data_IF_976796836035
#
_entry.id   IF_976796836035
#
_cell.length_a   1.000
_cell.length_b   1.000
_cell.length_c   1.000
_cell.angle_alpha   90.00
_cell.angle_beta   90.00
_cell.angle_gamma   90.00
#
_symmetry.space_group_name_H-M   'P 1'
#
loop_
_entity.id
_entity.type
_entity.pdbx_description
1 polymer ?
#
# COMPACT_ATOMS: atom_id res chain seq x y z
N UNK A 1 -23.56 6.86 11.29
CA UNK A 1 -22.45 5.60 11.26
C UNK A 1 -21.06 6.33 11.25
N UNK A 2 -20.04 5.67 12.05
CA UNK A 2 -18.98 6.41 12.06
C UNK A 2 -18.36 6.12 10.70
N UNK A 3 -18.01 7.36 9.82
CA UNK A 3 -17.17 7.44 8.73
C UNK A 3 -16.53 5.96 8.39
N UNK A 4 -15.52 5.60 9.17
CA UNK A 4 -14.56 4.17 9.19
C UNK A 4 -14.66 3.11 8.91
N UNK A 5 -16.28 3.25 9.92
CA UNK A 5 -16.77 2.11 9.58
C UNK A 5 -18.26 1.48 8.52
N UNK A 6 -18.55 2.72 7.26
CA UNK A 6 -19.43 2.38 6.56
C UNK A 6 -18.06 2.16 5.52
N UNK A 7 -16.45 3.07 5.73
CA UNK A 7 -15.54 2.71 4.43
C UNK A 7 -15.45 1.56 4.68
N UNK A 8 -14.81 0.56 6.45
CA UNK A 8 -14.44 -0.34 6.51
C UNK A 8 -15.69 -1.55 5.75
N UNK A 9 -16.99 -1.21 6.10
CA UNK A 9 -18.26 -2.19 5.44
C UNK A 9 -17.94 -2.47 3.99
N UNK A 10 -17.69 -1.01 3.06
CA UNK A 10 -17.79 -1.08 1.82
C UNK A 10 -16.86 -2.31 1.60
N UNK A 11 -15.34 -2.26 2.13
CA UNK A 11 -14.03 -2.93 2.21
C UNK A 11 -14.57 -4.02 2.05
N UNK A 12 -15.11 -4.83 3.26
CA UNK A 12 -15.33 -6.23 3.17
C UNK A 12 -16.35 -6.81 2.17
N UNK A 13 -17.41 -5.63 2.18
CA UNK A 13 -18.56 -6.35 1.11
C UNK A 13 -17.80 -6.31 -0.15
N UNK A 14 -16.85 -5.71 -0.94
CA UNK A 14 -16.21 -5.27 -1.58
C UNK A 14 -15.18 -7.10 -1.68
N UNK A 15 -14.84 -7.52 -0.53
CA UNK A 15 -13.86 -8.61 -0.61
C UNK A 15 -14.61 -10.27 -0.55
N UNK A 16 -15.71 -9.84 0.29
CA UNK A 16 -16.73 -10.80 -0.02
C UNK A 16 -17.18 -11.20 -0.92
N UNK A 17 -17.78 -10.23 -1.97
CA UNK A 17 -18.21 -9.86 -3.20
C UNK A 17 -17.07 -10.91 -4.24
N UNK A 18 -16.04 -10.40 -3.90
CA UNK A 18 -14.60 -11.33 -5.09
C UNK A 18 -14.33 -12.84 -4.86
N UNK A 19 -14.41 -13.19 -2.94
CA UNK A 19 -14.57 -14.83 -2.75
C UNK A 19 -15.67 -15.44 -3.45
N UNK A 20 -16.81 -15.11 -3.20
CA UNK A 20 -17.98 -15.78 -3.47
C UNK A 20 -17.81 -15.26 -5.25
N UNK A 21 -17.72 -14.64 -5.91
CA UNK A 21 -17.62 -14.15 -7.20
C UNK A 21 -16.69 -15.13 -7.92
N UNK A 22 -15.41 -15.29 -7.11
CA UNK A 22 -14.71 -16.41 -7.92
C UNK A 22 -15.25 -17.44 -7.03
N UNK A 23 -15.54 -18.80 -6.43
CA UNK A 23 -15.68 -19.18 -5.92
C UNK A 23 -16.98 -19.78 -7.25
N UNK A 24 -17.80 -18.85 -7.40
CA UNK A 24 -19.04 -19.38 -8.53
C UNK A 24 -18.38 -19.74 -9.42
N UNK A 25 -17.34 -18.80 -10.44
CA UNK A 25 -16.74 -18.62 -11.37
C UNK A 25 -15.87 -19.86 -11.78
N UNK A 26 -15.59 -20.90 -10.63
CA UNK A 26 -14.83 -22.37 -10.95
C UNK A 26 -15.98 -23.14 -10.58
N UNK A 27 -17.16 -23.17 -10.37
CA UNK A 27 -17.87 -24.22 -10.14
C UNK A 27 -18.34 -25.14 -11.39
N UNK A 28 -18.36 -26.00 -11.56
CA UNK A 28 -19.05 -26.87 -12.94
C UNK A 28 -18.62 -26.70 -14.36
N UNK A 29 -17.57 -26.50 -14.32
CA UNK A 29 -16.73 -25.67 -15.50
C UNK A 29 -15.86 -27.18 -16.32
N UNK A 30 -16.38 -28.33 -15.50
CA UNK A 30 -15.97 -29.77 -16.56
C UNK A 30 -14.22 -30.04 -16.39
N UNK A 31 -14.12 -30.66 -17.25
CA UNK A 31 -13.00 -31.88 -16.86
C UNK A 31 -11.60 -30.86 -17.66
N UNK A 32 -12.04 -30.10 -18.55
CA UNK A 32 -11.11 -29.46 -19.08
C UNK A 32 -10.11 -27.87 -18.12
N UNK A 33 -11.42 -27.77 -16.79
CA UNK A 33 -10.58 -26.58 -15.50
C UNK A 33 -9.75 -27.13 -14.79
N UNK A 34 -8.75 -27.76 -14.69
CA UNK A 34 -8.03 -27.75 -13.85
C UNK A 34 -7.45 -26.81 -12.83
N UNK A 35 -7.97 -26.61 -11.91
CA UNK A 35 -7.04 -25.12 -10.60
C UNK A 35 -6.18 -25.11 -10.31
N UNK A 36 -5.25 -26.73 -10.57
CA UNK A 36 -3.70 -26.75 -10.38
C UNK A 36 -2.99 -25.24 -11.39
N UNK A 37 -3.44 -26.14 -12.33
CA UNK A 37 -2.60 -25.42 -13.45
C UNK A 37 -3.11 -24.16 -14.67
N UNK A 38 -4.22 -23.85 -14.36
CA UNK A 38 -4.86 -22.64 -14.93
C UNK A 38 -4.72 -21.45 -13.82
N UNK A 39 -4.72 -20.38 -14.59
CA UNK A 39 -4.67 -18.95 -13.73
C UNK A 39 -6.19 -19.30 -13.05
N UNK A 40 -6.42 -18.21 -12.30
CA UNK A 40 -7.33 -17.04 -11.97
C UNK A 40 -8.17 -16.72 -13.48
N UNK A 41 -6.80 -16.09 -14.04
CA UNK A 41 -6.92 -15.30 -15.65
C UNK A 41 -7.38 -15.66 -16.32
N UNK A 42 -7.08 -17.29 -16.64
CA UNK A 42 -7.63 -18.12 -17.68
C UNK A 42 -8.89 -18.78 -17.32
N UNK A 43 -9.60 -18.76 -15.67
CA UNK A 43 -11.00 -19.01 -15.84
C UNK A 43 -12.24 -17.76 -16.25
N UNK A 44 -11.54 -16.20 -16.82
CA UNK A 44 -12.03 -15.45 -17.24
C UNK A 44 -12.47 -15.24 -18.27
N UNK A 45 -11.84 -16.38 -19.18
CA UNK A 45 -12.41 -16.79 -20.56
C UNK A 45 -13.41 -17.93 -20.97
N UNK A 46 -13.90 -18.75 -19.78
CA UNK A 46 -14.66 -19.53 -19.49
C UNK A 46 -15.76 -18.79 -19.56
N UNK A 47 -16.86 -19.88 -19.78
CA UNK A 47 -18.79 -19.44 -19.72
C UNK A 47 -18.98 -18.60 -18.49
N UNK A 48 -17.94 -18.82 -17.63
CA UNK A 48 -18.75 -17.88 -16.46
C UNK A 48 -17.65 -16.53 -16.20
N UNK A 49 -17.07 -16.55 -16.92
CA UNK A 49 -15.52 -15.39 -17.21
C UNK A 49 -16.14 -14.44 -16.32
N UNK A 50 -17.04 -13.85 -16.74
CA UNK A 50 -17.84 -12.55 -16.18
C UNK A 50 -18.09 -12.34 -14.38
N UNK A 51 -18.20 -13.95 -14.09
CA UNK A 51 -18.14 -13.82 -12.24
C UNK A 51 -16.33 -13.31 -12.08
N UNK A 52 -15.79 -13.84 -12.96
CA UNK A 52 -14.09 -13.51 -12.67
C UNK A 52 -13.87 -11.97 -12.80
N UNK A 53 -14.31 -11.53 -13.65
CA UNK A 53 -14.23 -9.79 -14.17
C UNK A 53 -14.96 -9.25 -13.23
N UNK A 54 -16.10 -9.60 -11.90
CA UNK A 54 -16.80 -9.12 -11.01
C UNK A 54 -15.66 -9.16 -10.02
N UNK A 55 -15.34 -10.42 -9.56
CA UNK A 55 -14.34 -10.81 -8.60
C UNK A 55 -13.25 -9.41 -8.66
N UNK A 56 -12.69 -9.30 -10.12
CA UNK A 56 -11.58 -8.71 -10.17
C UNK A 56 -11.76 -6.83 -9.65
N UNK A 57 -13.42 -6.78 -10.24
CA UNK A 57 -13.74 -4.85 -10.29
C UNK A 57 -14.46 -4.95 -8.98
N UNK A 58 -14.79 -5.62 -7.97
CA UNK A 58 -15.13 -5.38 -6.76
C UNK A 58 -14.05 -5.43 -5.86
N UNK A 59 -12.58 -6.14 -6.33
CA UNK A 59 -11.43 -5.90 -5.10
C UNK A 59 -11.01 -4.37 -5.53
N UNK A 60 -10.70 -4.03 -7.25
CA UNK A 60 -10.21 -2.95 -7.32
C UNK A 60 -10.87 -1.39 -6.47
N UNK A 61 -12.57 -1.97 -6.31
CA UNK A 61 -13.53 -0.89 -5.53
C UNK A 61 -13.22 -0.67 -4.19
N UNK A 62 -12.72 -2.19 -3.95
CA UNK A 62 -12.59 -2.32 -2.37
C UNK A 62 -11.45 -1.85 -1.53
N UNK A 63 -10.38 -1.89 -2.53
CA UNK A 63 -9.21 -0.95 -1.52
C UNK A 63 -9.44 0.53 -1.52
N UNK A 64 -9.94 1.28 -2.34
CA UNK A 64 -9.87 2.88 -2.34
C UNK A 64 -10.68 2.37 -1.21
N UNK A 65 -11.72 1.85 -0.62
CA UNK A 65 -12.57 2.27 0.76
C UNK A 65 -12.04 1.71 1.46
N UNK A 66 -11.14 1.00 1.74
CA UNK A 66 -10.09 0.53 3.02
C UNK A 66 -9.01 2.03 3.10
N UNK A 67 -8.89 2.75 2.11
CA UNK A 67 -7.90 3.55 2.05
C UNK A 67 -8.53 4.97 2.62
N UNK A 68 -9.76 5.24 2.23
CA UNK A 68 -10.96 6.14 2.99
C UNK A 68 -10.90 5.59 4.56
N UNK A 69 -11.37 4.14 4.65
CA UNK A 69 -11.38 3.79 6.16
C UNK A 69 -10.36 4.15 7.12
N UNK A 70 -9.19 3.97 6.76
CA UNK A 70 -7.79 3.55 7.31
C UNK A 70 -7.44 5.30 7.46
N UNK A 71 -7.38 6.58 6.80
CA UNK A 71 -7.80 7.72 6.80
C UNK A 71 -9.01 7.81 7.80
N UNK A 72 -9.87 8.28 7.76
CA UNK A 72 -10.89 8.15 8.99
C UNK A 72 -10.60 7.82 10.41
N UNK A 73 -9.52 6.72 10.61
CA UNK A 73 -9.50 6.47 11.75
C UNK A 73 -8.00 7.12 11.89
N UNK A 74 -7.52 8.36 11.36
CA UNK A 74 -5.79 8.96 12.04
C UNK A 74 -4.87 8.08 10.98
N UNK A 75 -5.07 7.56 10.17
CA UNK A 75 -3.47 6.78 9.97
C UNK A 75 -3.10 7.93 8.21
N UNK A 76 -2.07 7.69 8.37
CA UNK A 76 -1.16 9.04 7.78
C UNK A 76 -1.22 8.32 6.30
N UNK A 77 -2.01 8.42 5.58
CA UNK A 77 -2.10 7.80 4.17
C UNK A 77 -1.53 8.88 2.99
N UNK A 78 -0.85 9.72 2.90
CA UNK A 78 -0.24 10.25 1.91
C UNK A 78 0.75 9.94 1.02
N UNK A 79 1.12 10.00 0.24
CA UNK A 79 2.47 9.68 -1.12
C UNK A 79 2.12 8.46 -1.51
N UNK A 80 3.46 7.08 -1.07
CA UNK A 80 3.38 6.09 -1.40
C UNK A 80 2.26 5.02 -1.51
N UNK A 81 1.53 4.67 -0.34
CA UNK A 81 0.61 3.75 -0.17
C UNK A 81 -0.69 4.25 -1.15
N UNK A 82 -0.81 5.21 -1.56
CA UNK A 82 -1.97 5.66 -1.97
C UNK A 82 -1.78 5.70 -3.51
N UNK A 83 -0.42 5.79 -4.07
CA UNK A 83 -0.16 5.43 -5.05
C UNK A 83 0.48 3.70 -5.48
N UNK A 84 0.81 3.23 -4.39
CA UNK A 84 0.89 1.72 -4.50
C UNK A 84 -0.63 0.87 -5.02
N UNK A 85 -1.61 1.35 -3.92
CA UNK A 85 -2.81 0.82 -4.10
C UNK A 85 -3.96 1.89 -5.30
N UNK A 86 -3.43 2.92 -5.71
CA UNK A 86 -3.95 3.03 -6.89
C UNK A 86 -3.16 2.43 -8.61
N UNK A 87 -2.14 2.03 -8.22
CA UNK A 87 -1.46 0.99 -9.07
C UNK A 87 -2.52 -0.21 -9.06
N UNK A 88 -2.46 -1.02 -7.75
CA UNK A 88 -3.30 -2.22 -8.09
C UNK A 88 -4.58 -2.23 -8.07
N UNK A 89 -5.71 -1.21 -7.90
CA UNK A 89 -6.86 -0.78 -8.22
C UNK A 89 -7.08 -1.16 -9.64
N UNK A 90 -6.33 -0.32 -10.33
CA UNK A 90 -6.14 0.19 -12.01
C UNK A 90 -5.61 -0.99 -12.41
N UNK A 91 -4.76 -1.57 -12.32
CA UNK A 91 -3.92 -2.88 -12.54
C UNK A 91 -5.31 -4.39 -12.41
N UNK A 92 -5.89 -4.09 -11.93
CA UNK A 92 -7.34 -4.98 -11.69
C UNK A 92 -8.19 -4.55 -12.45
N UNK A 93 -8.76 -3.59 -12.52
CA UNK A 93 -9.42 -2.98 -13.86
C UNK A 93 -9.21 -3.09 -15.19
N UNK A 94 -7.86 -3.04 -15.18
CA UNK A 94 -7.04 -3.06 -16.61
C UNK A 94 -7.33 -5.03 -16.82
N UNK A 95 -6.87 -5.71 -15.40
CA UNK A 95 -6.85 -7.18 -16.33
C UNK A 95 -8.70 -7.44 -15.89
N UNK A 96 -9.43 -6.83 -15.66
CA UNK A 96 -10.92 -6.97 -15.19
C UNK A 96 -11.46 -6.89 -17.12
N UNK A 97 -11.01 -5.49 -17.37
CA UNK A 97 -11.51 -5.17 -19.08
C UNK A 97 -10.39 -6.22 -20.49
N UNK A 98 -9.21 -6.02 -19.81
CA UNK A 98 -8.72 -6.97 -21.30
C UNK A 98 -8.34 -8.06 -20.83
N UNK A 99 -8.71 -8.45 -22.49
CA UNK A 99 -8.53 -9.90 -22.18
C UNK A 99 -7.45 -11.09 -22.08
N UNK A 100 -7.10 -11.73 -21.31
CA UNK A 100 -5.92 -12.78 -21.44
C UNK A 100 -6.31 -13.45 -22.74
N UNK A 101 -4.61 -14.34 -23.49
CA UNK A 101 -5.03 -15.42 -24.43
C UNK A 101 -5.04 -16.69 -23.45
N UNK A 102 -6.14 -17.43 -24.10
CA UNK A 102 -5.84 -19.01 -23.78
C UNK A 102 -4.27 -19.54 -23.64
N UNK A 103 -4.22 -20.71 -22.77
CA UNK A 103 -2.92 -20.98 -22.26
C UNK A 103 -2.50 -21.68 -23.60
N UNK A 104 -3.43 -22.18 -24.45
CA UNK A 104 -2.94 -23.35 -25.45
C UNK A 104 -2.35 -22.28 -26.88
N UNK A 105 -2.06 -21.19 -26.78
CA UNK A 105 -1.44 -19.83 -27.62
C UNK A 105 0.06 -19.92 -27.50
N UNK A 106 1.14 -20.07 -27.96
CA UNK A 106 2.47 -19.94 -27.79
C UNK A 106 2.88 -18.33 -28.08
N UNK A 107 2.35 -17.47 -28.70
CA UNK A 107 2.75 -16.35 -29.13
C UNK A 107 1.96 -15.18 -28.35
N UNK A 108 1.82 -14.59 -27.33
CA UNK A 108 1.17 -13.65 -26.68
C UNK A 108 0.11 -12.38 -27.32
N UNK A 109 -0.60 -12.14 -27.57
CA UNK A 109 -1.30 -11.13 -28.34
C UNK A 109 -1.02 -9.96 -27.24
N UNK A 110 -0.88 -8.11 -27.72
CA UNK A 110 -0.63 -7.42 -27.19
C UNK A 110 -1.67 -6.97 -25.96
N UNK A 111 -3.07 -7.53 -26.07
CA UNK A 111 -3.91 -7.86 -24.56
C UNK A 111 -3.40 -8.29 -24.03
N UNK A 112 -3.27 -9.78 -23.91
CA UNK A 112 -2.55 -10.40 -23.02
C UNK A 112 -1.26 -9.92 -22.17
N UNK A 113 -0.53 -9.11 -23.40
CA UNK A 113 0.63 -8.69 -22.60
C UNK A 113 0.31 -7.20 -21.47
N UNK A 114 -0.60 -6.59 -21.98
CA UNK A 114 -1.27 -5.17 -20.99
C UNK A 114 -1.55 -6.51 -19.73
N UNK A 115 -2.74 -7.43 -19.89
CA UNK A 115 -3.16 -7.90 -19.10
C UNK A 115 -1.93 -8.73 -17.71
N UNK A 116 -1.52 -9.05 -18.36
CA UNK A 116 -0.04 -9.78 -17.42
C UNK A 116 0.79 -9.01 -16.72
N UNK A 117 1.17 -7.62 -17.80
CA UNK A 117 1.78 -6.43 -17.12
C UNK A 117 1.32 -6.01 -16.19
N UNK A 118 0.16 -5.65 -16.24
CA UNK A 118 -1.38 -5.02 -15.38
C UNK A 118 -1.01 -5.95 -13.99
N UNK A 119 -1.34 -7.29 -14.21
CA UNK A 119 -1.77 -8.06 -12.92
C UNK A 119 -0.12 -8.43 -12.32
N UNK A 120 0.94 -7.87 -12.69
CA UNK A 120 1.87 -8.18 -12.09
C UNK A 120 2.18 -7.13 -11.30
N UNK A 121 1.93 -5.88 -11.58
CA UNK A 121 1.91 -4.77 -11.39
C UNK A 121 1.03 -4.41 -9.51
N UNK A 122 -0.24 -5.30 -10.18
CA UNK A 122 -1.44 -5.08 -8.90
C UNK A 122 -0.13 -6.12 -8.30
N UNK A 123 0.46 -7.39 -8.31
CA UNK A 123 0.62 -8.75 -7.40
C UNK A 123 2.00 -7.39 -6.34
N UNK A 124 2.19 -6.62 -7.02
CA UNK A 124 3.81 -5.94 -6.31
C UNK A 124 3.09 -4.98 -5.50
N UNK A 125 2.25 -3.81 -5.94
CA UNK A 125 2.22 -2.84 -5.24
C UNK A 125 1.21 -3.05 -3.97
N UNK A 126 0.34 -3.69 -3.74
CA UNK A 126 -0.45 -4.11 -2.78
C UNK A 126 0.63 -4.49 -1.68
N UNK A 127 1.07 -5.55 -1.53
CA UNK A 127 1.90 -6.01 -0.33
C UNK A 127 2.99 -4.97 0.11
N UNK A 128 3.27 -4.47 -0.90
CA UNK A 128 4.54 -2.93 -0.50
C UNK A 128 3.72 -1.98 0.12
N UNK A 129 2.25 -1.62 -0.42
CA UNK A 129 1.76 -0.35 -0.09
C UNK A 129 1.17 -1.10 1.56
N UNK A 130 0.52 -2.57 1.66
CA UNK A 130 0.40 -2.87 3.07
C UNK A 130 1.64 -2.73 3.84
N UNK A 131 3.08 -3.46 3.69
CA UNK A 131 3.89 -2.99 4.53
C UNK A 131 4.48 -2.05 5.02
N UNK A 132 3.98 -0.47 4.43
CA UNK A 132 4.16 0.73 4.67
C UNK A 132 3.01 1.44 5.86
N UNK A 133 1.80 0.69 5.24
CA UNK A 133 0.42 1.36 6.44
C UNK A 133 0.98 0.24 7.13
N UNK A 134 1.63 -1.02 7.84
CA UNK A 134 1.63 -2.06 8.65
C UNK A 134 2.66 -1.27 9.52
N UNK A 135 3.44 -0.45 8.74
CA UNK A 135 4.44 0.88 9.87
C UNK A 135 3.67 1.62 10.47
N UNK A 136 2.79 2.32 9.59
CA UNK A 136 2.39 3.81 9.84
C UNK A 136 0.99 3.57 10.53
N UNK A 137 0.58 2.34 11.00
CA UNK A 137 -1.02 2.06 11.68
C UNK A 137 -0.46 1.60 12.45
N UNK A 138 -0.09 2.10 14.03
CA UNK A 138 -0.04 1.99 15.44
C UNK A 138 -1.30 1.78 15.94
N UNK A 139 -2.34 1.93 15.49
CA UNK A 139 -3.78 1.25 15.91
C UNK A 139 -4.30 0.05 16.08
N UNK A 140 -3.41 -0.70 15.03
CA UNK A 140 -4.13 -2.16 14.73
C UNK A 140 -2.98 -3.13 15.79
N UNK A 141 -2.43 -3.12 16.55
CA UNK A 141 -1.77 -3.84 17.52
C UNK A 141 -0.68 -4.99 17.41
N UNK A 142 0.05 -5.13 17.94
CA UNK A 142 1.79 -6.12 17.48
C UNK A 142 0.87 -7.30 16.18
N UNK A 143 0.34 -8.26 17.28
CA UNK A 143 -0.34 -9.40 16.50
C UNK A 143 -0.49 -9.17 14.68
N UNK A 144 -1.36 -7.71 14.63
CA UNK A 144 -1.97 -7.60 13.33
C UNK A 144 -0.95 -7.49 12.54
N UNK A 145 -0.38 -6.53 13.06
CA UNK A 145 0.88 -5.84 12.52
C UNK A 145 2.22 -7.15 11.72
N UNK A 146 2.40 -7.95 12.50
CA UNK A 146 3.21 -9.30 12.22
C UNK A 146 2.48 -9.54 11.63
N UNK A 147 1.29 -10.35 11.27
CA UNK A 147 0.40 -10.82 10.50
C UNK A 147 0.69 -10.19 8.81
N UNK A 148 0.64 -8.98 9.17
CA UNK A 148 0.33 -8.18 7.50
C UNK A 148 1.56 -8.18 7.22
N UNK A 149 2.89 -8.21 7.95
CA UNK A 149 4.09 -7.92 7.23
C UNK A 149 4.78 -9.30 6.89
N UNK A 150 4.37 -10.84 7.74
CA UNK A 150 4.32 -12.43 7.53
C UNK A 150 3.74 -12.33 5.93
N UNK A 151 2.49 -11.97 5.47
CA UNK A 151 2.18 -11.90 4.47
C UNK A 151 2.26 -11.29 3.20
N UNK A 152 3.23 -10.25 3.65
CA UNK A 152 3.96 -9.28 2.42
C UNK A 152 4.97 -10.32 1.99
N UNK A 153 5.75 -11.25 3.35
CA UNK A 153 6.96 -11.30 2.89
C UNK A 153 5.97 -12.60 1.49
N UNK A 154 5.07 -13.76 2.45
CA UNK A 154 4.74 -14.35 1.87
C UNK A 154 4.24 -14.30 0.42
N UNK A 155 3.27 -12.92 0.02
CA UNK A 155 3.94 -12.26 -1.24
C UNK A 155 4.73 -12.42 -2.25
N UNK A 156 5.75 -11.74 -1.27
CA UNK A 156 6.98 -11.42 -2.21
C UNK A 156 7.62 -12.73 -2.62
N UNK A 157 7.45 -13.62 -2.10
CA UNK A 157 7.69 -14.82 -2.09
C UNK A 157 6.80 -15.79 -3.33
N UNK A 158 6.15 -15.59 -3.54
CA UNK A 158 5.26 -15.72 -3.88
C UNK A 158 4.79 -15.15 -5.84
N UNK A 159 5.40 -14.29 -5.41
CA UNK A 159 5.41 -13.22 -6.78
C UNK A 159 6.79 -14.29 -7.52
N UNK A 160 7.76 -14.05 -6.65
CA UNK A 160 9.29 -15.11 -7.29
C UNK A 160 8.85 -16.27 -7.49
N UNK A 161 8.13 -17.17 -7.08
CA UNK A 161 7.50 -18.30 -7.43
C UNK A 161 6.58 -18.57 -8.29
N UNK A 162 5.56 -17.00 -8.62
CA UNK A 162 4.72 -17.28 -9.89
C UNK A 162 5.96 -16.68 -11.17
N UNK A 163 6.88 -16.19 -11.49
CA UNK A 163 8.22 -16.22 -12.48
C UNK A 163 8.78 -16.98 -12.23
N UNK A 164 8.90 -17.66 -11.17
CA UNK A 164 9.84 -19.03 -11.49
C UNK A 164 9.08 -20.13 -12.24
N UNK A 165 7.52 -20.71 -11.85
CA UNK A 165 7.02 -21.24 -12.89
C UNK A 165 6.36 -20.80 -14.05
N UNK A 166 6.54 -19.54 -14.12
CA UNK A 166 6.05 -18.92 -15.38
C UNK A 166 7.25 -18.95 -16.79
N UNK A 167 8.33 -19.17 -16.10
CA UNK A 167 9.37 -19.02 -17.58
C UNK A 167 10.22 -20.37 -17.12
N UNK A 168 10.99 -20.55 -16.16
CA UNK A 168 11.36 -21.99 -16.22
C UNK A 168 11.07 -23.18 -15.81
N UNK A 169 10.14 -22.79 -14.75
CA UNK A 169 9.07 -24.01 -14.56
C UNK A 169 8.01 -24.63 -15.53
N UNK A 170 8.09 -23.89 -16.14
CA UNK A 170 6.85 -24.74 -17.56
C UNK A 170 5.51 -24.60 -17.14
N UNK A 171 4.77 -23.67 -16.13
CA UNK A 171 3.55 -23.23 -16.21
C UNK A 171 3.58 -24.12 -14.74
N UNK A 172 3.80 -25.86 -14.51
CA UNK A 172 3.95 -26.53 -13.74
C UNK A 172 2.73 -26.08 -12.41
N UNK A 173 1.56 -26.38 -12.21
CA UNK A 173 1.22 -25.88 -10.95
C UNK A 173 0.92 -24.03 -10.79
N UNK A 174 0.87 -23.70 -12.33
CA UNK A 174 0.60 -22.14 -11.94
C UNK A 174 -0.63 -21.44 -11.17
N UNK A 175 -1.67 -22.02 -11.55
CA UNK A 175 -2.75 -22.34 -11.08
C UNK A 175 -2.94 -22.37 -9.78
N UNK A 176 -2.17 -23.30 -9.15
CA UNK A 176 -2.02 -23.19 -7.62
C UNK A 176 -1.40 -21.48 -6.72
N UNK A 177 0.03 -21.37 -7.49
CA UNK A 177 0.69 -20.41 -7.23
C UNK A 177 -0.01 -18.82 -7.00
N UNK A 178 -0.90 -19.09 -8.12
CA UNK A 178 -1.56 -17.74 -8.44
C UNK A 178 -2.37 -17.43 -7.44
N UNK A 179 -3.55 -18.66 -6.90
CA UNK A 179 -4.55 -18.89 -5.91
C UNK A 179 -4.26 -18.29 -4.86
N UNK A 180 -2.73 -19.07 -4.23
CA UNK A 180 -2.47 -18.96 -3.10
C UNK A 180 -1.53 -17.16 -2.70
N UNK A 181 -1.16 -16.72 -3.96
CA UNK A 181 -0.93 -15.14 -3.96
C UNK A 181 -2.13 -14.24 -3.92
N UNK A 182 -2.94 -15.04 -4.28
CA UNK A 182 -4.53 -13.73 -4.15
C UNK A 182 -5.41 -14.24 -3.22
N UNK A 183 -4.96 -15.00 -2.58
CA UNK A 183 -5.60 -15.59 -0.85
C UNK A 183 -4.71 -14.70 -0.33
N UNK A 184 -3.01 -14.89 -0.45
CA UNK A 184 -2.42 -13.53 0.41
C UNK A 184 -2.72 -12.58 0.63
N UNK A 185 -3.05 -11.88 -0.58
CA UNK A 185 -3.60 -10.39 -0.85
C UNK A 185 -4.99 -9.91 -0.50
N UNK A 186 -5.78 -11.07 -0.21
CA UNK A 186 -7.23 -11.04 0.44
C UNK A 186 -6.88 -11.20 1.82
N UNK A 187 -5.91 -11.77 1.90
CA UNK A 187 -5.78 -12.24 3.68
C UNK A 187 -5.34 -10.35 4.27
N UNK A 188 -4.19 -10.04 3.66
CA UNK A 188 -3.74 -8.57 3.49
C UNK A 188 -4.87 -7.34 3.79
N UNK A 189 -5.75 -7.93 2.57
CA UNK A 189 -6.78 -6.18 2.83
C UNK A 189 -7.92 -6.39 4.01
N UNK A 190 -8.34 -8.09 4.38
CA UNK A 190 -8.84 -8.83 5.25
C UNK A 190 -8.64 -8.33 6.82
N UNK A 191 -7.32 -8.21 6.99
CA UNK A 191 -6.77 -7.61 8.40
C UNK A 191 -6.54 -6.35 8.34
N UNK A 192 -6.13 -5.62 7.52
CA UNK A 192 -6.10 -4.44 7.40
C UNK A 192 -7.55 -3.93 7.99
N UNK A 193 -8.60 -4.28 7.13
CA UNK A 193 -10.10 -4.06 7.41
C UNK A 193 -10.38 -4.58 8.89
N UNK A 194 -9.80 -5.18 9.58
CA UNK A 194 -10.07 -6.06 10.93
C UNK A 194 -9.10 -4.74 11.68
N UNK A 195 -8.26 -4.15 11.42
CA UNK A 195 -7.61 -2.65 11.90
C UNK A 195 -8.24 -1.56 12.01
N UNK A 196 -8.81 -2.07 10.96
CA UNK A 196 -9.95 -0.37 11.24
C UNK A 196 -11.01 -0.30 11.87
N UNK A 197 -11.58 -1.41 11.57
CA UNK A 197 -13.12 -2.04 12.75
C UNK A 197 -12.95 -1.59 14.17
N UNK A 198 -11.27 -2.22 14.44
CA UNK A 198 -10.86 -2.32 16.21
C UNK A 198 -10.34 -1.09 16.43
N UNK A 199 -9.63 -0.06 15.42
CA UNK A 199 -9.28 1.33 15.69
C UNK A 199 -11.02 1.84 16.09
N UNK A 200 -11.33 1.81 14.99
CA UNK A 200 -12.89 2.86 15.41
C UNK A 200 -13.83 2.54 16.63
N UNK A 201 -13.37 1.50 17.21
CA UNK A 201 -14.54 1.05 18.69
C UNK A 201 -13.78 1.68 19.91
N UNK A 202 -12.10 1.69 19.80
CA UNK A 202 -11.01 2.42 20.00
C UNK A 202 -11.41 3.89 20.40
N UNK A 203 -11.23 4.12 19.49
CA UNK A 203 -11.96 5.77 19.18
C UNK A 203 -13.27 6.17 19.89
N UNK A 204 -13.37 6.04 20.93
CA UNK A 204 -14.53 6.24 21.88
C UNK A 204 -14.77 8.07 21.42
N UNK A 205 -16.27 7.75 20.61
CA UNK A 205 -16.66 9.31 20.49
C UNK A 205 -16.97 10.31 22.25
N UNK A 206 -16.28 11.22 21.56
CA UNK A 206 -16.13 11.89 22.81
C UNK A 206 -17.71 12.79 22.72
N UNK A 207 -18.38 12.08 24.13
CA UNK A 207 -19.54 12.44 24.11
C UNK A 207 -19.25 13.70 25.02
N UNK A 208 -19.49 14.61 23.94
CA UNK A 208 -19.13 16.04 25.07
C UNK A 208 -19.65 16.44 25.91
N UNK A 209 -19.06 16.27 26.84
CA UNK A 209 -19.63 16.72 28.52
C UNK A 209 -19.92 17.83 28.07
N UNK A 210 -21.28 18.22 28.33
CA UNK A 210 -21.69 19.58 29.07
C UNK A 210 -21.30 20.23 29.24
N UNK A 211 -20.57 21.23 28.81
CA UNK A 211 -19.40 22.42 29.30
C UNK A 211 -20.79 22.84 30.13
N UNK A 212 -20.30 22.38 31.63
CA UNK A 212 -20.89 22.92 32.76
C UNK A 212 -20.21 24.18 32.54
N UNK A 213 -21.23 24.95 32.33
CA UNK A 213 -21.60 26.37 32.57
C UNK A 213 -21.24 27.00 34.25
N UNK A 214 -19.71 26.96 34.27
CA UNK A 214 -19.53 27.49 35.66
C UNK A 214 -19.64 29.01 35.63
N UNK A 215 -20.35 29.52 36.67
CA UNK A 215 -19.97 31.15 37.01
C UNK A 215 -19.18 31.94 36.29
N UNK A 216 -19.94 32.79 34.78
CA UNK A 216 -18.91 33.67 34.19
C UNK A 216 -17.99 34.43 34.83
N UNK A 217 -18.31 34.55 36.57
CA UNK A 217 -18.10 35.65 37.63
C UNK A 217 -16.18 35.65 38.06
N UNK A 218 -15.57 34.61 37.71
CA UNK A 218 -14.38 34.30 38.50
C UNK A 218 -13.49 35.05 37.69
N UNK A 219 -13.10 35.11 36.35
CA UNK A 219 -11.92 35.64 35.70
C UNK A 219 -12.55 37.64 36.01
N UNK A 220 -13.31 38.22 36.11
CA UNK A 220 -13.16 39.36 36.49
C UNK A 220 -12.49 40.18 37.75
N UNK A 221 -12.68 39.21 38.70
CA UNK A 221 -12.04 39.18 39.72
C UNK A 221 -10.49 39.10 40.17
N UNK A 222 -9.44 38.93 38.96
CA UNK A 222 -8.20 38.89 38.98
C UNK A 222 -7.57 39.98 38.17
N UNK A 223 -8.37 40.98 37.45
CA UNK A 223 -7.69 42.19 37.14
C UNK A 223 -6.62 43.16 37.93
N UNK A 224 -5.35 43.51 37.97
CA UNK A 224 -4.85 44.10 38.02
C UNK A 224 -5.11 45.66 38.16
N UNK A 225 -5.05 46.25 39.41
CA UNK A 225 -6.09 47.29 38.89
C UNK A 225 -4.74 48.64 38.06
N UNK A 226 -5.35 49.26 37.28
CA UNK A 226 -4.43 49.81 36.81
C UNK A 226 -3.35 50.84 37.05
N UNK A 227 -3.59 51.26 38.12
CA UNK A 227 -3.10 52.21 39.16
C UNK A 227 -1.55 51.85 39.54
N UNK A 228 -1.48 50.22 39.64
CA UNK A 228 -0.36 49.68 40.35
C UNK A 228 0.93 49.19 39.02
N UNK A 229 0.73 50.05 37.99
CA UNK A 229 1.80 50.19 36.74
C UNK A 229 2.96 51.11 37.29
N UNK A 230 3.82 50.81 38.02
CA UNK A 230 5.64 51.78 37.76
C UNK A 230 6.22 51.57 36.37
N UNK A 231 6.44 52.61 35.90
CA UNK A 231 6.78 52.96 35.01
C UNK A 231 8.08 52.26 34.20
N UNK A 232 7.85 51.20 33.46
CA UNK A 232 8.79 50.69 32.73
C UNK A 232 9.12 51.08 31.53
N UNK A 233 8.80 52.62 30.97
CA UNK A 233 9.19 53.11 29.80
C UNK A 233 10.13 54.36 29.60
N UNK A 234 11.38 54.37 29.77
CA UNK A 234 12.42 55.42 29.17
C UNK A 234 13.94 54.87 29.24
N UNK A 235 14.06 54.29 28.13
CA UNK A 235 15.28 54.41 27.66
C UNK A 235 15.83 54.53 26.15
N UNK A 236 15.17 55.59 25.16
CA UNK A 236 15.30 55.72 23.77
C UNK A 236 16.99 55.57 23.58
N UNK A 237 17.61 54.78 22.49
CA UNK A 237 18.46 54.55 21.76
C UNK A 237 17.94 53.37 20.48
N UNK A 238 17.78 54.48 19.48
CA UNK A 238 17.67 54.33 18.13
C UNK A 238 19.21 54.36 16.86
N UNK A 239 19.49 53.08 16.42
CA UNK A 239 20.52 53.26 15.93
C UNK A 239 21.80 53.06 16.28
N UNK A 240 22.74 52.33 15.79
CA UNK A 240 23.62 51.68 15.33
C UNK A 240 23.97 50.12 15.09
N UNK A 241 24.32 50.26 13.57
CA UNK A 241 25.57 48.90 13.53
C UNK A 241 24.74 47.46 13.02
N UNK A 242 24.39 47.92 11.98
CA UNK A 242 24.33 46.87 10.73
C UNK A 242 25.81 46.27 10.37
N UNK A 243 25.99 45.39 11.08
CA UNK A 243 27.08 44.22 10.89
C UNK A 243 26.92 42.59 10.94
N UNK A 244 26.45 42.35 9.42
CA UNK A 244 26.88 40.46 9.83
C UNK A 244 27.79 40.12 10.65
N UNK A 245 28.07 39.40 11.59
CA UNK A 245 29.13 38.48 11.69
C UNK A 245 28.90 37.00 11.52
N UNK A 246 30.01 37.18 10.38
CA UNK A 246 30.32 35.71 9.90
C UNK A 246 30.35 34.74 10.85
N UNK A 247 29.62 33.49 10.65
CA UNK A 247 29.73 32.31 11.54
C UNK A 247 31.38 31.79 10.57
N UNK A 248 32.14 30.97 11.75
CA UNK A 248 33.66 30.45 10.95
C UNK A 248 33.17 29.46 10.58
N UNK A 249 33.67 29.41 9.29
CA UNK A 249 33.98 28.01 8.08
C UNK A 249 35.03 27.26 9.14
N UNK A 250 34.25 26.10 9.82
CA UNK A 250 35.52 25.09 10.35
C UNK A 250 35.83 24.02 8.86
N UNK A 251 36.04 24.07 8.01
CA UNK A 251 36.53 23.40 7.24
C UNK A 251 37.58 21.96 7.69
N UNK A 252 36.84 20.61 7.54
CA UNK A 252 37.22 19.65 8.11
C UNK A 252 37.65 18.95 6.55
N UNK A 253 39.30 18.69 6.04
CA UNK A 253 39.28 18.47 5.24
C UNK A 253 39.66 16.89 4.91
N UNK A 254 38.16 16.39 4.35
CA UNK A 254 38.81 14.97 3.85
C UNK A 254 39.02 14.77 2.74
N UNK A 255 40.32 14.47 2.54
CA UNK A 255 41.02 14.60 1.25
C UNK A 255 40.06 13.33 0.47
N UNK A 256 39.07 13.44 -0.71
CA UNK A 256 39.17 12.38 -1.73
C UNK A 256 40.03 12.84 -2.83
N UNK A 257 41.21 11.78 -2.84
CA UNK A 257 41.58 11.27 -4.17
C UNK A 257 40.88 10.75 -5.21
N UNK A 258 41.23 11.49 -6.56
CA UNK A 258 40.45 11.76 -7.41
C UNK A 258 40.96 10.16 -8.44
N UNK A 259 39.64 9.48 -8.58
CA UNK A 259 39.56 8.37 -9.14
C UNK A 259 39.40 8.23 -10.67
N UNK A 260 41.01 9.51 -11.52
CA UNK A 260 41.44 9.59 -12.55
C UNK A 260 42.49 9.60 -12.76
N UNK A 261 43.27 8.52 -12.58
CA UNK A 261 44.72 8.22 -13.33
C UNK A 261 44.83 6.42 -13.02
N UNK A 262 43.90 5.55 -13.78
CA UNK A 262 44.75 3.80 -13.76
C UNK A 262 44.15 3.72 -15.42
N UNK A 263 44.72 4.25 -15.98
CA UNK A 263 44.74 3.58 -17.66
C UNK A 263 46.15 3.69 -17.55
N UNK A 264 46.92 2.04 -17.89
CA UNK A 264 47.87 1.50 -18.43
C UNK A 264 48.21 0.32 -18.99
N UNK A 265 48.26 -0.67 -19.96
CA UNK A 265 47.97 -1.78 -20.22
C UNK A 265 49.41 -2.84 -19.87
N UNK A 266 48.61 -4.16 -19.97
CA UNK A 266 49.18 -5.31 -20.08
C UNK A 266 48.80 -6.44 -20.92
N UNK A 267 49.16 -6.75 -21.80
CA UNK A 267 49.24 -7.50 -22.64
C UNK A 267 49.06 -9.38 -21.57
N UNK A 268 48.52 -9.73 -22.61
CA UNK A 268 48.68 -11.47 -23.12
C UNK A 268 48.69 -12.68 -22.21
N UNK A 269 47.40 -13.57 -22.81
CA UNK A 269 47.68 -15.17 -23.10
C UNK A 269 46.39 -15.29 -23.22
N UNK A 270 46.95 -16.02 -24.86
CA UNK A 270 45.86 -16.56 -25.44
C UNK A 270 45.18 -18.33 -25.12
N UNK A 271 43.78 -18.66 -25.79
CA UNK A 271 43.86 -19.83 -25.40
C UNK A 271 44.55 -20.94 -26.51
N UNK A 272 44.63 -22.06 -26.25
CA UNK A 272 45.08 -22.80 -27.23
C UNK A 272 44.26 -23.82 -28.20
N UNK A 273 44.29 -24.22 -28.69
CA UNK A 273 42.90 -24.92 -29.59
C UNK A 273 43.18 -26.62 -28.89
N UNK A 274 42.28 -27.21 -28.35
CA UNK A 274 41.80 -28.75 -28.69
C UNK A 274 40.45 -28.78 -28.81
#
# INVERSE_FOLDING_TARGET
>A
MNKARAYGSVSIVGLLTAVVATVVGHIGLGPGYDPLKLTISDYALSNRGVTIEIAMVALAIGAPALLAGLRAVGVAIRGLPTFLLSIWSVGLLIAAIIPTDPPSVTTMSNAALIHRYASVAAFVALPIAAAVLAARFTGMGKRLTSTVRSLCVTCAVGVGLLWYVAFPGGRVMMGLVERSLVLAEIAILAVLSIGVFRASRVAKPATAAPLATGPVDAYAATRPDPATWPTMISSTTLARAATPQAFPATAQAVGVASAADAVSPLAGAGPRHR
#
